data_IF_358147743170
#
_entry.id   IF_358147743170
#
_cell.length_a   1.000
_cell.length_b   1.000
_cell.length_c   1.000
_cell.angle_alpha   90.00
_cell.angle_beta   90.00
_cell.angle_gamma   90.00
#
_symmetry.space_group_name_H-M   'P 1'
#
loop_
_entity.id
_entity.type
_entity.pdbx_description
1 polymer ?
#
# COMPACT_ATOMS: atom_id res chain seq x y z
N UNK A 1 -5.40 8.92 4.45
CA UNK A 1 -4.75 8.09 3.99
C UNK A 1 -4.38 8.86 2.52
N UNK A 2 -4.11 9.24 1.42
CA UNK A 2 -4.91 10.07 -0.09
C UNK A 2 -4.33 8.73 -1.30
N UNK A 3 -4.73 8.70 -2.21
CA UNK A 3 -4.73 7.96 -3.79
C UNK A 3 -4.63 9.64 -4.77
N UNK A 4 -3.12 9.21 -5.05
CA UNK A 4 -2.65 10.40 -6.61
C UNK A 4 -3.08 9.62 -7.48
N UNK A 5 -3.54 10.20 -8.57
CA UNK A 5 -3.91 9.69 -10.13
C UNK A 5 -3.16 10.12 -10.88
N UNK A 6 -2.52 9.55 -11.90
CA UNK A 6 -1.72 9.58 -12.71
C UNK A 6 -2.03 9.09 -14.18
N UNK A 7 -1.90 9.66 -15.47
CA UNK A 7 -2.42 9.32 -16.42
C UNK A 7 -4.09 9.65 -16.97
N UNK A 8 -4.48 9.15 -17.63
CA UNK A 8 -5.61 9.44 -18.55
C UNK A 8 -6.69 8.43 -17.76
N UNK A 9 -7.89 8.75 -17.46
CA UNK A 9 -8.89 8.31 -16.33
C UNK A 9 -9.47 7.11 -17.51
N UNK A 10 -9.47 7.20 -18.55
CA UNK A 10 -10.04 6.05 -19.52
C UNK A 10 -9.02 4.79 -19.98
N UNK A 11 -8.22 5.01 -19.58
CA UNK A 11 -7.02 4.16 -19.77
C UNK A 11 -7.21 3.04 -18.64
N UNK A 12 -6.78 1.61 -19.23
CA UNK A 12 -6.50 0.53 -17.30
C UNK A 12 -6.44 1.56 -16.65
N UNK A 13 -6.88 0.85 -15.38
CA UNK A 13 -6.31 1.33 -14.10
C UNK A 13 -5.41 0.19 -13.28
N UNK A 14 -4.91 1.03 -12.86
CA UNK A 14 -3.51 0.15 -11.86
C UNK A 14 -4.02 0.58 -10.86
N UNK A 15 -4.04 0.17 -9.46
CA UNK A 15 -3.88 -0.10 -8.02
C UNK A 15 -2.19 -0.12 -7.59
N UNK A 16 -1.58 1.07 -6.71
CA UNK A 16 -0.21 0.63 -7.10
C UNK A 16 -0.64 1.08 -5.48
N UNK A 17 0.31 0.32 -4.59
CA UNK A 17 0.28 0.10 -2.69
C UNK A 17 1.80 0.22 -3.06
N UNK A 18 2.54 1.41 -2.12
CA UNK A 18 4.12 1.02 -2.07
C UNK A 18 4.85 0.15 -1.03
N UNK A 19 5.46 0.65 -0.57
CA UNK A 19 6.44 0.14 0.30
C UNK A 19 6.39 0.75 1.66
N UNK A 20 6.69 0.06 2.83
CA UNK A 20 6.82 0.91 4.50
C UNK A 20 7.76 2.63 3.93
N UNK A 21 7.23 3.61 4.50
CA UNK A 21 7.98 4.65 4.95
C UNK A 21 8.63 5.23 3.16
N UNK A 22 7.95 4.97 2.06
CA UNK A 22 8.85 5.19 0.96
C UNK A 22 8.33 6.03 0.48
N UNK A 23 9.11 7.36 0.18
CA UNK A 23 8.15 8.61 -0.23
C UNK A 23 7.26 8.66 -1.76
N UNK A 24 7.09 9.30 -2.05
CA UNK A 24 5.98 9.53 -3.56
C UNK A 24 6.99 9.64 -4.93
N UNK A 25 8.31 10.20 -4.31
CA UNK A 25 9.15 10.13 -5.57
C UNK A 25 9.72 8.84 -5.32
N UNK A 26 10.27 8.06 -4.35
CA UNK A 26 11.05 6.78 -5.10
C UNK A 26 10.21 6.00 -6.31
N UNK A 27 8.98 6.11 -6.71
CA UNK A 27 8.14 5.40 -7.75
C UNK A 27 7.73 6.21 -9.19
N UNK A 28 8.64 7.44 -8.76
CA UNK A 28 8.25 8.73 -9.58
C UNK A 28 8.16 8.47 -11.36
N UNK A 29 9.58 8.02 -11.51
CA UNK A 29 9.84 7.76 -13.06
C UNK A 29 9.23 6.33 -13.30
N UNK A 30 9.24 5.22 -12.35
CA UNK A 30 8.12 4.15 -12.58
C UNK A 30 6.81 4.64 -13.28
N UNK A 31 5.82 5.34 -12.46
CA UNK A 31 4.51 5.94 -12.69
C UNK A 31 4.54 6.94 -13.81
N UNK A 32 5.74 7.78 -13.89
CA UNK A 32 5.21 8.35 -14.81
C UNK A 32 5.42 7.71 -16.34
N UNK A 33 6.71 6.37 -16.22
CA UNK A 33 6.51 5.49 -17.38
C UNK A 33 5.33 4.91 -17.70
N UNK A 34 4.41 4.04 -16.15
CA UNK A 34 3.31 3.66 -16.06
C UNK A 34 1.85 4.55 -16.50
N UNK A 35 1.73 5.69 -16.44
CA UNK A 35 0.53 7.05 -16.73
C UNK A 35 0.89 6.88 -18.02
N UNK A 36 1.92 6.79 -19.00
CA UNK A 36 1.65 6.89 -20.27
C UNK A 36 0.53 6.02 -21.11
N UNK A 37 -0.03 4.61 -20.35
CA UNK A 37 -0.82 3.90 -21.13
C UNK A 37 -2.13 3.59 -19.92
N UNK A 38 -1.51 3.59 -18.46
CA UNK A 38 -2.43 3.29 -17.39
C UNK A 38 -2.68 4.69 -17.11
N UNK A 39 -3.92 4.37 -15.93
CA UNK A 39 -4.52 5.09 -14.99
C UNK A 39 -4.01 4.84 -13.69
N UNK A 40 -2.89 5.36 -13.17
CA UNK A 40 -2.16 4.80 -11.81
C UNK A 40 -2.94 5.33 -10.57
N UNK A 41 -3.59 4.50 -10.10
CA UNK A 41 -4.03 5.08 -8.26
C UNK A 41 -2.87 4.96 -7.75
N UNK A 42 -2.47 5.85 -7.37
CA UNK A 42 -1.02 5.51 -6.17
C UNK A 42 -1.19 5.78 -4.66
N UNK A 43 -1.46 5.09 -4.13
CA UNK A 43 -1.79 4.98 -2.55
C UNK A 43 -0.15 5.77 -1.73
N UNK A 44 -1.12 6.43 -1.43
CA UNK A 44 -0.22 7.26 -0.05
C UNK A 44 -0.71 7.27 1.55
N UNK A 45 0.16 6.07 2.27
CA UNK A 45 -0.56 5.90 3.39
C UNK A 45 -0.12 7.16 4.59
N UNK A 46 -0.90 7.22 5.49
CA UNK A 46 -0.74 8.19 6.27
C UNK A 46 0.86 8.13 7.37
N UNK A 47 1.37 9.10 7.49
CA UNK A 47 2.59 9.23 8.83
C UNK A 47 3.62 8.38 7.92
N UNK A 48 4.09 8.23 6.67
CA UNK A 48 4.96 7.97 5.96
C UNK A 48 5.57 9.02 5.09
N UNK A 49 4.99 10.38 4.99
CA UNK A 49 5.63 11.24 4.64
C UNK A 49 5.25 12.57 5.24
N UNK A 50 6.02 13.44 5.49
CA UNK A 50 6.14 14.67 5.97
C UNK A 50 4.65 15.40 5.42
N UNK A 51 4.64 15.59 3.98
CA UNK A 51 3.46 16.10 3.40
C UNK A 51 2.02 15.52 3.88
N UNK A 52 1.92 14.32 3.92
CA UNK A 52 1.09 13.56 4.51
C UNK A 52 0.93 13.16 5.65
N UNK A 53 0.68 14.02 6.47
CA UNK A 53 0.56 13.60 8.35
C UNK A 53 -0.03 12.59 8.72
N UNK A 54 -0.27 12.21 9.41
CA UNK A 54 -1.40 11.10 9.76
C UNK A 54 -0.89 10.03 10.69
N UNK A 55 -1.78 9.18 11.00
CA UNK A 55 -1.01 7.20 11.92
C UNK A 55 -1.80 6.47 10.90
N UNK A 56 -0.50 5.29 10.49
CA UNK A 56 -0.93 4.83 9.70
C UNK A 56 -1.15 3.36 10.62
N UNK A 57 -2.82 3.39 11.31
CA UNK A 57 -3.30 1.94 12.59
C UNK A 57 -3.06 0.51 12.14
N UNK A 58 -3.59 0.37 10.44
CA UNK A 58 -3.66 -0.58 10.53
C UNK A 58 -3.54 -1.17 8.55
N UNK A 59 -3.63 -2.42 8.60
CA UNK A 59 -3.57 -2.56 6.71
C UNK A 59 -5.18 -2.79 6.42
N UNK A 60 -5.92 -3.19 7.63
CA UNK A 60 -7.36 -3.71 7.38
C UNK A 60 -7.77 -2.03 7.38
N UNK A 61 -7.28 -1.08 8.55
CA UNK A 61 -7.93 0.32 8.10
C UNK A 61 -7.52 0.95 6.56
N UNK A 62 -6.14 0.98 6.29
CA UNK A 62 -5.69 1.37 5.00
C UNK A 62 -6.45 0.42 4.07
N UNK A 63 -7.06 -0.74 3.45
CA UNK A 63 -7.21 -1.82 2.88
C UNK A 63 -9.02 -1.09 3.12
N UNK A 64 -9.40 -0.77 3.78
CA UNK A 64 -11.11 -0.60 4.17
C UNK A 64 -11.18 1.12 3.15
N UNK A 65 -10.17 2.34 3.39
CA UNK A 65 -10.04 3.18 3.13
C UNK A 65 -9.84 3.44 1.41
N UNK A 66 -9.08 2.35 0.68
CA UNK A 66 -9.00 2.44 -0.41
C UNK A 66 -10.37 1.56 -1.30
N UNK A 67 -10.85 0.67 -0.52
CA UNK A 67 -12.02 0.28 -0.87
C UNK A 67 -13.11 1.41 -1.17
N UNK A 68 -12.97 1.86 0.16
CA UNK A 68 -13.91 3.20 -0.12
C UNK A 68 -14.01 4.28 -1.09
N UNK A 69 -12.77 4.71 -1.15
CA UNK A 69 -12.51 5.43 -2.60
C UNK A 69 -12.58 4.70 -3.71
N UNK A 70 -12.31 3.91 -3.99
CA UNK A 70 -12.65 3.15 -5.13
C UNK A 70 -14.63 2.87 -5.46
N UNK A 71 -15.48 2.18 -4.48
CA UNK A 71 -16.44 2.50 -4.38
C UNK A 71 -17.31 3.71 -4.92
N UNK A 72 -16.57 4.95 -3.88
CA UNK A 72 -17.06 6.51 -4.13
C UNK A 72 -16.84 6.75 -5.78
N UNK A 73 -15.98 6.25 -5.99
CA UNK A 73 -15.56 6.41 -7.82
C UNK A 73 -16.37 5.54 -8.66
N UNK A 74 -17.44 4.47 -8.31
CA UNK A 74 -17.98 3.78 -9.20
C UNK A 74 -16.94 2.57 -9.70
N UNK A 75 -15.84 2.64 -8.96
CA UNK A 75 -14.73 1.62 -9.56
C UNK A 75 -15.01 0.13 -9.27
N UNK A 76 -15.59 -0.65 -9.64
CA UNK A 76 -16.00 -1.87 -9.42
C UNK A 76 -15.14 -3.14 -9.32
N UNK A 77 -14.39 -2.84 -10.33
CA UNK A 77 -12.84 -3.40 -11.10
C UNK A 77 -11.46 -2.79 -11.48
N UNK A 78 -10.49 -3.52 -11.08
CA UNK A 78 -9.36 -3.04 -11.81
C UNK A 78 -8.73 -4.23 -12.62
N UNK A 79 -7.80 -3.68 -13.75
CA UNK A 79 -7.29 -4.17 -14.58
C UNK A 79 -5.87 -4.90 -14.06
N UNK A 80 -5.24 -3.88 -13.06
CA UNK A 80 -4.17 -4.61 -11.96
C UNK A 80 -4.02 -4.24 -11.11
N UNK A 81 -3.60 -4.38 -9.98
CA UNK A 81 -2.93 -3.90 -8.76
C UNK A 81 -1.62 -4.62 -8.46
N UNK A 82 -0.67 -3.97 -7.97
CA UNK A 82 0.26 -4.04 -7.91
C UNK A 82 0.83 -3.81 -6.10
N UNK A 83 1.31 -4.52 -5.31
CA UNK A 83 2.19 -4.37 -4.13
C UNK A 83 3.06 -4.73 -3.26
N UNK A 84 4.11 -4.07 -2.87
CA UNK A 84 5.52 -4.26 -2.41
C UNK A 84 5.60 -4.35 -1.04
N UNK A 85 5.99 -5.54 -0.14
CA UNK A 85 6.38 -5.32 1.26
C UNK A 85 5.29 -5.00 1.91
N UNK A 86 4.95 -4.13 2.67
CA UNK A 86 3.65 -3.19 3.41
C UNK A 86 2.94 -3.68 2.30
N UNK A 87 3.27 -2.45 1.16
CA UNK A 87 2.08 -3.01 0.11
C UNK A 87 1.65 -3.85 -0.45
N UNK A 88 2.04 -4.93 -0.37
CA UNK A 88 1.99 -6.61 -0.78
C UNK A 88 1.05 -6.95 0.12
N UNK A 89 1.22 -6.76 1.97
CA UNK A 89 0.42 -7.54 2.42
C UNK A 89 -1.07 -6.48 2.36
N UNK A 90 -1.53 -5.15 1.69
CA UNK A 90 -2.83 -4.32 1.76
C UNK A 90 -3.16 -5.02 0.99
N UNK A 91 -2.54 -5.48 -0.15
CA UNK A 91 -2.92 -6.06 -1.78
C UNK A 91 -3.27 -7.66 -1.39
N UNK A 92 -2.83 -8.59 -0.14
CA UNK A 92 -3.07 -9.30 -0.09
C UNK A 92 -4.31 -9.44 0.40
N UNK A 93 -4.81 -8.31 1.56
CA UNK A 93 -5.66 -8.28 2.23
C UNK A 93 -6.97 -7.62 1.53
N UNK A 94 -6.79 -6.85 0.58
CA UNK A 94 -7.38 -6.39 -0.28
C UNK A 94 -8.41 -7.32 -1.26
N UNK A 95 -7.51 -8.47 -1.45
CA UNK A 95 -8.17 -9.41 -2.99
C UNK A 95 -8.75 -10.53 -2.31
N UNK A 96 -8.63 -10.61 -0.88
CA UNK A 96 -9.07 -11.88 0.22
C UNK A 96 -10.58 -10.97 0.44
N UNK A 97 -10.95 -9.96 0.21
CA UNK A 97 -12.15 -9.40 0.66
C UNK A 97 -12.86 -9.34 -0.24
N UNK A 98 -12.74 -9.38 -1.66
CA UNK A 98 -13.21 -9.85 -2.87
C UNK A 98 -14.06 -8.30 -3.12
N UNK A 99 -14.02 -7.13 -2.59
CA UNK A 99 -15.01 -6.40 -2.84
C UNK A 99 -14.72 -5.39 -4.47
N UNK A 100 -13.99 -5.58 -4.83
CA UNK A 100 -13.80 -5.19 -6.12
C UNK A 100 -12.90 -6.07 -6.89
N UNK A 101 -13.28 -6.48 -8.21
CA UNK A 101 -12.65 -7.37 -9.39
C UNK A 101 -11.12 -6.79 -9.24
N UNK A 102 -10.04 -7.36 -9.18
CA UNK A 102 -8.61 -7.45 -10.16
C UNK A 102 -8.68 -8.70 -10.87
N UNK A 103 -8.36 -8.24 -12.65
CA UNK A 103 -7.66 -9.00 -13.30
C UNK A 103 -6.33 -9.27 -13.08
N UNK A 104 -5.61 -9.11 -12.67
CA UNK A 104 -3.94 -9.17 -12.27
C UNK A 104 -3.45 -8.65 -10.90
N UNK A 105 -2.58 -9.28 -10.42
CA UNK A 105 -2.43 -9.03 -9.13
C UNK A 105 -0.31 -9.27 -9.13
N UNK A 106 0.60 -8.25 -8.68
CA UNK A 106 1.84 -8.45 -8.62
C UNK A 106 2.31 -8.31 -7.37
N UNK A 107 2.29 -9.01 -6.09
CA UNK A 107 2.89 -8.74 -5.01
C UNK A 107 4.24 -9.31 -5.14
N UNK A 108 4.50 -8.18 -4.90
CA UNK A 108 6.20 -8.04 -4.39
C UNK A 108 6.80 -8.10 -3.17
N UNK A 109 7.93 -9.34 -2.95
CA UNK A 109 7.89 -9.26 -1.06
C UNK A 109 6.75 -9.12 -0.36
N UNK A 110 5.56 -9.43 -0.43
CA UNK A 110 4.64 -9.24 0.66
C UNK A 110 4.62 -10.01 1.48
N UNK A 111 4.55 -9.19 3.10
CA UNK A 111 4.53 -9.64 4.13
C UNK A 111 3.69 -10.49 4.22
N UNK A 112 3.26 -11.78 4.35
CA UNK A 112 1.84 -12.17 5.08
C UNK A 112 1.05 -11.47 6.19
N UNK A 113 0.22 -11.43 6.61
CA UNK A 113 -0.27 -10.38 7.64
C UNK A 113 0.22 -12.18 8.81
N UNK A 114 0.90 -12.01 9.56
CA UNK A 114 1.49 -13.29 10.34
C UNK A 114 0.59 -12.84 12.22
N UNK A 115 -0.33 -13.70 12.07
CA UNK A 115 -1.03 -13.56 13.76
C UNK A 115 0.23 -13.35 14.46
N UNK A 116 1.26 -13.76 14.91
CA UNK A 116 1.57 -13.96 16.11
C UNK A 116 0.68 -14.30 17.99
N UNK A 117 1.24 -15.04 18.26
CA UNK A 117 0.69 -14.86 19.76
C UNK A 117 0.87 -14.03 20.71
N UNK A 118 0.12 -12.95 21.37
CA UNK A 118 0.68 -11.53 22.05
C UNK A 118 1.84 -11.65 22.61
N UNK A 119 2.46 -13.04 23.46
CA UNK A 119 3.86 -12.40 23.75
C UNK A 119 4.29 -12.98 22.87
N UNK A 120 5.10 -13.68 21.88
CA UNK A 120 5.46 -13.61 20.24
C UNK A 120 5.61 -11.81 19.65
N UNK A 121 4.28 -11.23 19.64
CA UNK A 121 4.66 -9.54 19.33
C UNK A 121 5.28 -9.25 20.06
N UNK A 122 5.00 -9.27 21.06
CA UNK A 122 6.18 -8.22 22.27
C UNK A 122 7.72 -8.71 22.37
N UNK A 123 7.53 -9.87 21.99
CA UNK A 123 9.63 -10.31 22.12
C UNK A 123 10.05 -9.66 21.00
N UNK A 124 9.06 -10.11 19.68
CA UNK A 124 9.94 -9.17 18.53
C UNK A 124 9.70 -7.83 18.38
N UNK A 125 9.03 -6.99 18.87
CA UNK A 125 8.59 -5.66 18.82
C UNK A 125 9.70 -5.14 20.16
N UNK A 126 10.07 -5.66 21.29
CA UNK A 126 10.92 -5.33 21.81
C UNK A 126 12.65 -5.49 21.11
N UNK A 127 12.72 -6.67 20.53
CA UNK A 127 14.10 -6.48 19.59
C UNK A 127 13.93 -6.17 18.47
N UNK A 128 13.09 -5.71 17.80
CA UNK A 128 12.90 -4.84 16.96
C UNK A 128 13.52 -3.36 16.92
N UNK A 129 12.81 -2.55 18.05
CA UNK A 129 13.04 -1.37 18.84
C UNK A 129 14.30 -1.49 19.82
N UNK A 130 15.34 -2.28 20.03
CA UNK A 130 16.58 -2.23 20.28
C UNK A 130 17.35 -2.49 19.68
N UNK A 131 17.10 -3.13 18.00
CA UNK A 131 17.89 -3.04 17.47
C UNK A 131 17.49 -1.67 16.31
N UNK A 132 16.94 -1.25 16.36
CA UNK A 132 16.47 0.25 15.15
C UNK A 132 17.50 1.25 16.37
N UNK A 133 17.29 1.34 17.69
CA UNK A 133 18.00 2.43 18.74
C UNK A 133 19.48 2.02 18.71
N UNK A 134 20.16 0.86 18.56
CA UNK A 134 21.27 0.55 18.14
C UNK A 134 22.42 1.08 16.66
N UNK A 135 21.33 1.00 15.72
CA UNK A 135 21.62 1.66 14.55
C UNK A 135 21.20 3.05 14.30
N UNK A 136 20.40 3.66 15.05
CA UNK A 136 20.06 5.44 14.63
C UNK A 136 20.97 5.88 15.80
N UNK A 137 21.91 5.29 16.97
CA UNK A 137 22.01 5.87 17.64
C UNK A 137 23.66 5.66 17.65
N UNK A 138 24.33 4.99 16.01
CA UNK A 138 25.75 4.99 15.72
C UNK A 138 25.82 6.07 15.12
#
# INVERSE_FOLDING_TARGET
MVILEHGQAQARTLLFFPCTAEPVWAFAETIALLSKTWHVLQVVFDGHQPEYPGDFTSVEQAVDEVVKYLKNREISRLDAAYGCSLGGACLTRFLALGKILVARAVIDGGITPYQLPYLGRRLILARDVLAFKHVAGS
#
